data_IF_902277001192
#
_entry.id   IF_902277001192
#
_cell.length_a   1.000
_cell.length_b   1.000
_cell.length_c   1.000
_cell.angle_alpha   90.00
_cell.angle_beta   90.00
_cell.angle_gamma   90.00
#
_symmetry.space_group_name_H-M   'P 1'
#
loop_
_entity.id
_entity.type
_entity.pdbx_description
1 polymer ?
#
# COMPACT_ATOMS: atom_id res chain seq x y z
N UNK A 1 -10.94 -10.49 -4.86
CA UNK A 1 -10.48 -10.66 -3.74
C UNK A 1 -11.82 -9.81 -2.79
N UNK A 2 -12.27 -10.38 -2.15
CA UNK A 2 -13.50 -9.66 -0.86
C UNK A 2 -13.11 -9.05 0.50
N UNK A 3 -12.34 -7.67 -0.02
CA UNK A 3 -11.75 -7.00 0.93
C UNK A 3 -13.22 -6.39 2.39
N UNK A 4 -13.56 -7.77 3.22
CA UNK A 4 -14.40 -7.30 4.51
C UNK A 4 -14.03 -8.78 5.68
N UNK A 5 -13.13 -9.29 5.68
CA UNK A 5 -12.69 -10.40 6.44
C UNK A 5 -11.51 -9.29 7.08
N UNK A 6 -11.94 -9.41 8.36
CA UNK A 6 -10.75 -8.97 9.48
C UNK A 6 -9.19 -8.93 9.70
N UNK A 7 -8.17 -8.52 9.64
CA UNK A 7 -6.62 -8.70 9.26
C UNK A 7 -6.68 -10.25 9.89
N UNK A 8 -6.97 -10.68 10.67
CA UNK A 8 -6.63 -12.22 11.45
C UNK A 8 -7.57 -12.95 10.64
N UNK A 9 -8.42 -12.82 10.25
CA UNK A 9 -9.14 -13.81 8.86
C UNK A 9 -8.48 -13.78 7.93
N UNK A 10 -7.85 -12.85 7.23
CA UNK A 10 -6.89 -12.71 5.67
C UNK A 10 -5.60 -13.48 6.17
N UNK A 11 -5.12 -12.93 7.23
CA UNK A 11 -3.86 -13.82 7.38
C UNK A 11 -3.31 -14.63 8.61
N UNK A 12 -4.73 -15.19 8.92
CA UNK A 12 -4.75 -15.85 10.12
C UNK A 12 -3.67 -16.11 11.48
N UNK A 13 -3.20 -14.87 11.94
CA UNK A 13 -2.38 -13.81 12.60
C UNK A 13 -2.94 -12.88 13.04
N UNK A 14 -2.92 -12.63 14.62
CA UNK A 14 -2.85 -11.38 15.52
C UNK A 14 -1.58 -10.89 15.41
N UNK A 15 -1.01 -10.72 14.75
CA UNK A 15 0.98 -10.56 14.78
C UNK A 15 0.48 -9.11 14.22
N UNK A 16 1.32 -7.75 14.04
CA UNK A 16 0.73 -6.76 13.64
C UNK A 16 1.20 -7.04 12.24
N UNK A 17 0.91 -5.86 10.86
CA UNK A 17 1.43 -6.18 9.54
C UNK A 17 2.99 -5.61 9.56
N UNK A 18 3.79 -6.05 9.11
CA UNK A 18 4.74 -5.36 9.02
C UNK A 18 5.40 -5.35 7.52
N UNK A 19 6.50 -4.95 7.11
CA UNK A 19 7.22 -5.05 6.19
C UNK A 19 8.77 -4.28 5.99
N UNK A 20 9.02 -4.37 5.20
CA UNK A 20 10.58 -3.57 4.51
C UNK A 20 9.93 -2.40 3.20
N UNK A 21 10.32 -1.27 3.81
CA UNK A 21 10.26 -0.29 1.85
C UNK A 21 11.79 -0.33 1.46
N UNK A 22 11.55 -0.35 0.53
CA UNK A 22 12.57 -0.43 -0.57
C UNK A 22 13.25 1.02 -0.51
N UNK A 23 11.92 1.64 -0.65
CA UNK A 23 12.95 3.12 -1.38
C UNK A 23 11.58 4.71 -0.78
N UNK A 24 11.62 5.32 0.16
CA UNK A 24 10.85 6.84 -0.20
C UNK A 24 11.32 7.87 -0.25
N UNK A 25 10.75 8.63 -1.22
CA UNK A 25 10.97 10.29 -1.51
C UNK A 25 9.86 10.86 -1.10
N UNK A 26 10.83 12.22 -1.25
CA UNK A 26 9.60 13.25 -0.75
C UNK A 26 10.02 14.24 -1.80
N UNK A 27 9.11 14.46 -2.82
CA UNK A 27 9.14 15.08 -3.90
C UNK A 27 7.23 15.82 -4.52
N UNK A 28 7.16 17.10 -4.79
CA UNK A 28 6.07 17.49 -5.46
C UNK A 28 5.35 17.51 -3.93
N UNK A 29 5.50 17.67 -2.89
CA UNK A 29 4.92 17.44 -1.50
C UNK A 29 4.07 16.67 -1.37
N UNK A 30 4.98 15.48 -1.84
CA UNK A 30 4.06 14.15 -1.86
C UNK A 30 5.19 12.99 -1.16
N UNK A 31 4.79 12.03 -0.61
CA UNK A 31 5.42 11.08 0.07
C UNK A 31 5.58 10.25 -0.50
N UNK A 32 6.43 9.77 -1.71
CA UNK A 32 6.49 8.36 -2.95
C UNK A 32 6.76 7.09 -2.06
N UNK A 33 6.38 6.20 -2.22
CA UNK A 33 7.01 4.74 -1.44
C UNK A 33 6.87 3.76 -3.11
N UNK A 34 8.27 3.62 -3.07
CA UNK A 34 8.86 3.02 -4.41
C UNK A 34 9.28 1.05 -3.73
N UNK A 35 9.21 0.48 -4.60
CA UNK A 35 9.86 -0.97 -4.45
C UNK A 35 9.99 -1.71 -5.85
N UNK A 36 11.07 -1.88 -5.58
CA UNK A 36 11.73 -2.64 -6.81
C UNK A 36 11.40 -4.54 -7.27
N UNK A 37 10.86 -4.38 -7.86
CA UNK A 37 10.49 -5.84 -7.97
C UNK A 37 10.94 -6.35 -9.85
N UNK A 38 12.01 -7.35 -10.35
CA UNK A 38 12.25 -7.56 -11.23
C UNK A 38 11.21 -8.30 -12.43
N UNK A 39 11.51 -7.43 -13.19
CA UNK A 39 9.90 -8.05 -14.06
C UNK A 39 8.59 -8.12 -14.01
N UNK A 40 8.69 -6.16 -13.10
CA UNK A 40 7.53 -5.78 -12.41
C UNK A 40 6.16 -5.72 -13.14
N UNK A 41 6.75 -5.74 -14.86
CA UNK A 41 5.25 -6.12 -15.17
C UNK A 41 4.29 -7.39 -15.17
N UNK A 42 4.97 -8.30 -14.47
CA UNK A 42 4.55 -10.15 -13.93
C UNK A 42 4.05 -9.60 -12.93
N UNK A 43 4.69 -8.82 -12.06
CA UNK A 43 4.18 -8.85 -10.44
C UNK A 43 2.92 -8.62 -10.21
N UNK A 44 1.74 -9.59 -9.59
CA UNK A 44 0.04 -9.40 -9.38
C UNK A 44 -0.03 -8.66 -8.46
N UNK A 45 1.12 -8.76 -6.97
CA UNK A 45 0.88 -8.25 -6.08
C UNK A 45 1.84 -6.86 -5.51
N UNK A 46 2.50 -6.27 -6.43
CA UNK A 46 3.35 -5.61 -6.13
C UNK A 46 2.52 -4.03 -5.37
N UNK A 47 1.25 -3.75 -6.45
CA UNK A 47 0.31 -2.47 -6.07
C UNK A 47 0.04 -3.14 -4.69
N UNK A 48 -0.37 -4.15 -4.14
CA UNK A 48 -1.03 -4.03 -2.85
C UNK A 48 -0.01 -4.18 -1.99
N UNK A 49 1.13 -4.09 -2.37
CA UNK A 49 2.66 -4.57 -1.23
C UNK A 49 2.68 -3.22 -1.00
N UNK A 50 2.59 -2.18 -2.07
CA UNK A 50 3.06 -0.86 -2.04
C UNK A 50 1.98 -0.07 -1.24
N UNK A 51 0.90 -0.02 -1.40
CA UNK A 51 -0.39 0.51 -1.06
C UNK A 51 -0.44 0.13 0.50
N UNK A 52 -0.30 -0.91 0.96
CA UNK A 52 0.01 -1.50 2.23
C UNK A 52 0.76 -0.37 3.23
N UNK A 53 1.64 -0.57 2.58
CA UNK A 53 2.95 0.80 3.17
C UNK A 53 2.85 1.66 3.19
N UNK A 54 1.73 2.35 1.96
CA UNK A 54 1.36 3.58 2.31
C UNK A 54 0.14 4.25 3.85
N UNK A 55 -0.82 3.06 3.45
CA UNK A 55 -1.67 2.54 5.08
C UNK A 55 -1.05 2.80 6.06
N UNK A 56 0.16 1.60 6.29
CA UNK A 56 0.74 1.68 7.94
C UNK A 56 1.65 3.28 7.89
N UNK A 57 2.09 3.75 6.84
CA UNK A 57 3.17 4.94 7.13
C UNK A 57 2.00 6.02 7.71
N UNK A 58 0.97 6.09 6.52
CA UNK A 58 -0.36 6.59 7.19
C UNK A 58 -0.67 7.10 8.13
N UNK A 59 -1.11 5.68 9.10
CA UNK A 59 -1.39 5.42 10.07
C UNK A 59 -0.52 6.05 11.43
N UNK A 60 1.02 5.43 11.06
CA UNK A 60 1.99 5.40 12.03
C UNK A 60 2.45 7.13 11.99
N UNK A 61 2.53 8.05 11.00
CA UNK A 61 2.68 8.97 10.85
C UNK A 61 1.87 10.26 11.00
N UNK A 62 0.48 9.85 11.14
CA UNK A 62 -0.95 10.98 10.85
C UNK A 62 -0.45 11.53 9.54
N UNK A 63 0.07 11.01 8.81
CA UNK A 63 -0.04 12.30 7.31
C UNK A 63 -1.28 11.51 6.24
N UNK A 64 -2.05 12.43 6.12
CA UNK A 64 -3.09 11.79 4.90
C UNK A 64 -2.41 11.16 4.14
N UNK A 65 -3.81 9.98 3.69
CA UNK A 65 -3.12 9.02 2.56
C UNK A 65 -2.64 9.78 1.06
N UNK A 66 -3.87 10.70 0.98
CA UNK A 66 -4.13 11.62 -0.01
C UNK A 66 -2.34 12.26 -0.37
N UNK A 67 -1.40 12.54 0.54
CA UNK A 67 -0.15 13.25 0.20
C UNK A 67 0.99 12.35 0.02
N UNK A 68 0.58 11.05 0.17
CA UNK A 68 1.32 9.88 -0.81
C UNK A 68 0.97 9.07 -2.38
N UNK A 69 2.14 8.88 -2.88
CA UNK A 69 2.37 8.19 -4.54
C UNK A 69 2.91 6.93 -3.81
N UNK A 70 2.80 5.85 -4.66
CA UNK A 70 3.23 4.46 -4.93
C UNK A 70 3.54 4.26 -6.18
N UNK A 71 4.59 3.46 -6.24
CA UNK A 71 4.83 2.95 -7.38
C UNK A 71 5.86 1.50 -7.02
N UNK A 72 5.92 1.13 -8.30
CA UNK A 72 6.61 -0.54 -8.36
C UNK A 72 7.46 -0.55 -9.98
N UNK A 73 8.71 -1.01 -9.69
CA UNK A 73 9.79 -0.91 -11.03
C UNK A 73 10.67 -1.64 -10.94
N UNK A 74 11.39 -2.35 -12.23
CA UNK A 74 12.23 -2.53 -12.75
C UNK A 74 13.24 -1.61 -13.57
N UNK A 75 13.91 -2.52 -14.16
CA UNK A 75 14.93 -1.44 -15.42
C UNK A 75 14.29 -0.99 -16.61
N UNK A 76 13.15 -1.03 -17.01
CA UNK A 76 12.31 -1.29 -18.10
C UNK A 76 11.53 -0.55 -18.00
N UNK A 77 10.28 -0.88 -16.84
CA UNK A 77 9.16 -0.36 -16.38
C UNK A 77 8.85 0.25 -15.15
N UNK A 78 7.52 1.11 -15.23
CA UNK A 78 7.79 1.59 -13.56
C UNK A 78 6.00 1.88 -13.56
N UNK A 79 5.30 1.44 -12.76
CA UNK A 79 3.57 1.87 -13.19
C UNK A 79 3.59 2.71 -11.37
N UNK A 80 2.98 3.53 -11.50
CA UNK A 80 2.63 4.44 -10.23
C UNK A 80 0.73 4.70 -10.32
N UNK A 81 0.40 5.08 -8.54
CA UNK A 81 -1.01 5.16 -8.34
C UNK A 81 -0.79 6.12 -7.26
N UNK A 82 -2.20 6.61 -7.27
CA UNK A 82 -2.20 7.86 -6.04
C UNK A 82 -2.95 6.05 -5.00
N UNK A 83 -3.00 6.15 -3.88
CA UNK A 83 -3.42 5.11 -2.56
C UNK A 83 -4.50 5.98 -2.36
N UNK A 84 -5.80 5.55 -2.59
CA UNK A 84 -7.28 6.01 -2.00
C UNK A 84 -8.07 5.37 -1.07
N UNK A 85 -8.58 5.85 -0.22
CA UNK A 85 -9.54 5.02 0.83
C UNK A 85 -10.77 3.99 0.09
N UNK A 86 -10.77 4.76 -1.39
CA UNK A 86 -11.98 3.92 -1.96
C UNK A 86 -11.73 2.53 -2.07
N UNK A 87 -10.46 2.26 -2.00
CA UNK A 87 -10.22 0.57 -2.09
C UNK A 87 -10.21 0.02 -0.62
N UNK A 88 -10.51 0.43 0.01
CA UNK A 88 -10.95 0.35 1.71
C UNK A 88 -12.68 -0.31 1.63
N UNK A 89 -13.21 -0.65 2.25
CA UNK A 89 -14.39 -1.21 2.24
C UNK A 89 -14.67 -0.61 3.59
N UNK A 90 -15.75 0.33 3.16
CA UNK A 90 -16.54 0.81 4.86
C UNK A 90 -16.76 -0.22 5.55
N UNK A 91 -16.71 -0.74 7.21
CA UNK A 91 -17.66 -1.32 7.69
C UNK A 91 -19.00 -1.10 7.51
N UNK A 92 -19.68 -2.51 7.17
CA UNK A 92 -20.96 -2.32 7.73
C UNK A 92 -21.44 -2.58 9.09
N UNK A 93 -21.67 -1.14 9.55
CA UNK A 93 -21.87 -1.21 11.19
C UNK A 93 -23.31 -2.10 11.17
N UNK A 94 -23.39 -2.93 11.66
CA UNK A 94 -24.64 -3.70 11.57
C UNK A 94 -24.96 -3.37 13.69
N UNK A 95 -26.46 -2.73 13.52
CA UNK A 95 -26.63 -2.20 14.88
C UNK A 95 -27.67 -3.67 15.19
#
# INVERSE_FOLDING_TARGET
YELGKKFEELFDSKKPLSGHIDLLRLEDNKLWIWDYKPRAEQEKYACTQVFFYSLMLSKRTGIPLEKFMCGYFDENTCFVFKPHKKYLKERQTTL
#
